data_IF_788237089126
#
_entry.id   IF_788237089126
#
_cell.length_a   1.000
_cell.length_b   1.000
_cell.length_c   1.000
_cell.angle_alpha   90.00
_cell.angle_beta   90.00
_cell.angle_gamma   90.00
#
_symmetry.space_group_name_H-M   'P 1'
#
loop_
_entity.id
_entity.type
_entity.pdbx_description
1 polymer ?
#
# COMPACT_ATOMS: atom_id res chain seq x y z
N UNK A 1 4.00 6.11 -9.67
CA UNK A 1 3.96 4.76 -8.47
C UNK A 1 3.17 5.49 -7.40
N UNK A 2 2.36 5.17 -7.22
CA UNK A 2 1.04 5.41 -6.02
C UNK A 2 1.40 5.40 -4.80
N UNK A 3 2.02 4.49 -4.05
CA UNK A 3 2.81 4.75 -2.79
C UNK A 3 1.62 4.55 -1.86
N UNK A 4 0.42 3.90 -1.95
CA UNK A 4 -0.67 3.84 -1.13
C UNK A 4 -1.75 3.01 -1.52
N UNK A 5 -1.46 1.99 -1.91
CA UNK A 5 -2.47 0.80 -2.59
C UNK A 5 -3.38 0.34 -1.98
N UNK A 6 -4.65 0.78 -1.26
CA UNK A 6 -5.46 -0.24 -0.46
C UNK A 6 -7.02 -0.10 -0.19
N UNK A 7 -7.53 -1.30 0.34
CA UNK A 7 -9.34 -0.87 0.12
C UNK A 7 -9.85 0.25 0.30
N UNK A 8 -8.96 1.48 1.47
CA UNK A 8 -10.03 2.41 1.44
C UNK A 8 -9.62 3.89 0.69
N UNK A 9 -8.72 2.94 -0.38
CA UNK A 9 -8.37 4.12 -1.53
C UNK A 9 -9.06 3.93 -2.73
N UNK A 10 -9.81 2.70 -2.66
CA UNK A 10 -10.72 1.70 -4.31
C UNK A 10 -11.81 2.73 -3.41
N UNK A 11 -12.38 3.64 -4.62
CA UNK A 11 -13.65 4.04 -4.58
C UNK A 11 -14.63 3.14 -5.77
N UNK A 12 -15.70 3.01 -5.37
CA UNK A 12 -16.90 2.42 -6.69
C UNK A 12 -17.56 3.59 -7.49
N UNK A 13 -17.78 3.34 -8.65
CA UNK A 13 -18.59 4.19 -9.27
C UNK A 13 -20.01 3.90 -9.26
N UNK A 14 -21.08 4.31 -10.37
CA UNK A 14 -22.24 3.65 -10.04
C UNK A 14 -22.36 2.24 -10.88
N UNK A 15 -21.40 2.10 -11.43
CA UNK A 15 -21.53 0.65 -12.46
C UNK A 15 -20.42 -0.45 -11.32
N UNK A 16 -20.15 -0.62 -9.76
CA UNK A 16 -19.76 -1.03 -9.36
C UNK A 16 -18.36 -1.36 -9.62
N UNK A 17 -17.55 -0.23 -10.71
CA UNK A 17 -16.51 -0.41 -10.65
C UNK A 17 -14.98 0.16 -9.66
N UNK A 18 -14.54 -0.56 -9.63
CA UNK A 18 -13.39 -0.04 -8.71
C UNK A 18 -12.32 1.49 -9.44
N UNK A 19 -12.28 1.97 -9.17
CA UNK A 19 -11.25 3.12 -8.91
C UNK A 19 -10.42 3.77 -8.30
N UNK A 20 -9.33 3.75 -8.68
CA UNK A 20 -8.18 3.94 -7.44
C UNK A 20 -7.88 5.40 -7.16
N UNK A 21 -7.85 6.52 -6.32
CA UNK A 21 -8.07 7.37 -5.60
C UNK A 21 -6.97 7.60 -5.04
N UNK A 22 -6.92 8.92 -4.23
CA UNK A 22 -6.02 9.07 -3.05
C UNK A 22 -4.52 8.94 -3.79
N UNK A 23 -4.16 10.00 -4.42
CA UNK A 23 -2.89 10.00 -5.16
C UNK A 23 -1.70 10.78 -4.44
N UNK A 24 -2.28 10.99 -3.22
CA UNK A 24 -1.34 12.34 -2.22
C UNK A 24 0.00 12.00 -2.13
N UNK A 25 0.55 10.73 -1.77
CA UNK A 25 1.73 10.13 -1.91
C UNK A 25 2.40 9.61 -3.66
N UNK A 26 1.43 9.96 -4.13
CA UNK A 26 2.24 9.57 -5.72
C UNK A 26 3.26 10.19 -6.21
N UNK A 27 3.95 9.26 -7.11
CA UNK A 27 5.46 10.40 -7.64
C UNK A 27 5.59 9.67 -9.08
N UNK A 28 6.06 10.55 -9.70
CA UNK A 28 6.03 9.98 -10.81
C UNK A 28 7.81 9.51 -10.99
N UNK A 29 7.95 8.50 -11.65
CA UNK A 29 9.20 7.90 -11.54
C UNK A 29 10.50 8.23 -12.91
N UNK A 30 11.29 9.00 -13.07
CA UNK A 30 11.55 9.25 -14.14
C UNK A 30 12.99 8.35 -13.91
N UNK A 31 13.14 7.43 -14.94
CA UNK A 31 14.43 6.60 -15.14
C UNK A 31 15.78 7.04 -15.06
N UNK A 32 16.06 7.96 -14.26
CA UNK A 32 17.53 8.46 -13.96
C UNK A 32 18.05 8.89 -12.77
N UNK A 33 16.48 9.05 -11.88
CA UNK A 33 16.43 9.98 -10.38
C UNK A 33 16.53 8.79 -9.59
N UNK A 34 17.28 8.90 -8.65
CA UNK A 34 17.32 7.85 -7.46
C UNK A 34 16.34 7.77 -6.78
N UNK A 35 15.34 6.34 -6.57
CA UNK A 35 13.95 6.23 -6.20
C UNK A 35 14.33 6.62 -4.25
N UNK A 36 15.44 7.23 -3.98
CA UNK A 36 15.54 7.17 -2.30
C UNK A 36 14.61 8.86 -2.08
N UNK A 37 13.35 7.96 -1.53
CA UNK A 37 12.66 9.09 -1.11
C UNK A 37 13.18 8.85 0.64
N UNK A 38 13.16 10.73 0.76
CA UNK A 38 13.53 11.22 1.99
C UNK A 38 12.86 11.06 3.22
N UNK A 39 11.26 9.80 2.65
CA UNK A 39 10.71 9.36 4.17
C UNK A 39 10.05 8.65 3.62
N UNK A 40 10.14 7.22 4.59
CA UNK A 40 9.05 6.14 4.25
C UNK A 40 7.76 6.73 4.54
N UNK A 41 6.75 6.22 3.40
CA UNK A 41 5.10 6.42 3.24
C UNK A 41 4.43 5.98 3.18
N UNK A 42 3.09 5.87 3.27
CA UNK A 42 2.58 4.77 3.00
C UNK A 42 1.49 4.17 4.23
N UNK A 43 0.68 3.36 3.61
CA UNK A 43 -0.18 2.81 6.01
C UNK A 43 0.52 0.87 5.79
N UNK A 44 0.62 1.36 6.82
CA UNK A 44 1.37 0.12 7.68
C UNK A 44 0.44 -1.30 7.35
N UNK A 45 1.00 -2.21 7.05
CA UNK A 45 0.40 -3.85 6.51
C UNK A 45 0.20 -3.52 5.00
N UNK A 46 0.51 -2.68 4.43
CA UNK A 46 0.87 -2.98 2.81
C UNK A 46 2.02 -1.84 2.12
N UNK A 47 2.95 -1.64 3.03
CA UNK A 47 4.83 -1.19 2.84
C UNK A 47 5.29 -2.53 2.43
N UNK A 48 5.86 -2.27 1.81
CA UNK A 48 6.98 -4.00 0.76
C UNK A 48 8.16 -3.68 2.10
N UNK A 49 8.79 -4.51 2.44
CA UNK A 49 9.85 -4.59 2.91
C UNK A 49 10.70 -3.99 2.95
N UNK A 50 11.41 -4.03 1.27
CA UNK A 50 12.42 -3.32 0.92
C UNK A 50 12.14 -1.96 0.86
N UNK A 51 10.90 -1.15 1.06
CA UNK A 51 10.44 0.42 0.99
C UNK A 51 10.96 0.31 2.52
N UNK A 52 10.70 -0.37 3.42
CA UNK A 52 10.60 -0.33 4.56
C UNK A 52 12.34 -0.01 5.11
N UNK A 53 13.05 -1.29 4.48
CA UNK A 53 14.44 -1.29 4.95
C UNK A 53 15.44 0.02 3.99
N UNK A 54 15.24 -0.25 2.62
CA UNK A 54 16.10 0.72 1.79
C UNK A 54 15.16 2.69 1.31
N UNK A 55 14.60 2.52 2.00
CA UNK A 55 13.85 3.81 2.07
C UNK A 55 13.42 3.94 0.39
N UNK A 56 13.10 2.97 -0.49
CA UNK A 56 13.38 2.85 -1.88
C UNK A 56 12.08 2.56 -2.33
N UNK A 57 11.62 3.39 -2.87
CA UNK A 57 9.62 2.98 -3.19
C UNK A 57 10.22 2.07 -4.78
N UNK A 58 9.75 1.78 -5.64
CA UNK A 58 9.68 0.86 -7.15
C UNK A 58 8.39 0.25 -7.17
N UNK A 59 8.17 -0.13 -8.45
CA UNK A 59 7.14 -0.21 -8.97
C UNK A 59 6.87 -1.73 -8.43
N UNK A 60 7.70 -2.69 -7.64
CA UNK A 60 7.37 -3.61 -6.96
C UNK A 60 6.83 -3.41 -5.62
N UNK A 61 7.25 -2.29 -4.89
CA UNK A 61 6.42 -1.94 -4.01
C UNK A 61 5.14 -1.57 -4.16
N UNK A 62 4.16 -1.01 -5.18
CA UNK A 62 3.00 -1.07 -5.57
C UNK A 62 2.54 -2.29 -5.70
N UNK A 63 3.32 -3.19 -6.30
CA UNK A 63 2.62 -4.53 -6.73
C UNK A 63 2.60 -5.16 -5.40
N UNK A 64 3.28 -5.12 -4.16
CA UNK A 64 3.40 -5.77 -2.95
C UNK A 64 2.20 -5.25 -2.15
N UNK A 65 1.69 -3.96 -2.48
CA UNK A 65 0.73 -3.47 -2.02
C UNK A 65 -0.30 -3.46 -2.56
N UNK A 66 -0.65 -3.66 -3.66
CA UNK A 66 -1.62 -4.27 -4.28
C UNK A 66 -1.93 -6.04 -3.81
N UNK A 67 -0.90 -6.45 -3.62
CA UNK A 67 -1.21 -8.01 -2.99
C UNK A 67 -2.14 -8.00 -1.71
N UNK A 68 -1.47 -7.13 -0.90
CA UNK A 68 -1.52 -7.26 0.69
C UNK A 68 -3.62 -6.56 0.44
N UNK A 69 -3.48 -5.58 -0.56
CA UNK A 69 -4.96 -4.81 -0.70
C UNK A 69 -5.76 -6.46 -1.41
N UNK A 70 -5.35 -6.91 -1.94
CA UNK A 70 -6.33 -8.37 -2.71
C UNK A 70 -6.67 -9.71 -1.49
N UNK A 71 -5.35 -9.18 -0.51
CA UNK A 71 -5.93 -10.08 0.46
C UNK A 71 -6.58 -9.27 1.64
N UNK A 72 -6.60 -8.26 1.64
CA UNK A 72 -7.59 -7.75 2.82
C UNK A 72 -9.42 -7.87 1.93
N UNK A 73 -9.10 -8.33 0.73
CA UNK A 73 -10.68 -8.08 0.16
C UNK A 73 -11.04 -9.73 0.18
N UNK A 74 -10.21 -10.84 0.16
CA UNK A 74 -10.41 -11.88 0.07
C UNK A 74 -10.47 -12.29 1.66
N UNK A 75 -9.89 -12.06 2.60
CA UNK A 75 -10.22 -12.27 3.95
C UNK A 75 -11.37 -11.18 4.67
N UNK A 76 -11.47 -10.57 4.34
CA UNK A 76 -12.31 -9.03 4.87
C UNK A 76 -11.71 -8.57 6.37
N UNK A 77 -10.57 -8.67 6.24
CA UNK A 77 -9.66 -8.60 7.50
C UNK A 77 -8.45 -7.84 6.93
N UNK A 78 -8.18 -6.90 7.51
CA UNK A 78 -6.62 -5.97 7.61
C UNK A 78 -5.46 -6.69 7.26
N UNK A 79 -4.72 -6.39 6.33
CA UNK A 79 -3.33 -7.09 6.57
C UNK A 79 -2.68 -7.28 7.58
N UNK A 80 -2.57 -6.36 8.62
CA UNK A 80 -2.23 -5.65 9.87
C UNK A 80 -3.52 -5.33 10.31
N UNK A 81 -3.38 -5.11 12.04
CA UNK A 81 -4.34 -4.77 12.94
C UNK A 81 -3.88 -4.71 14.32
N UNK A 82 -4.89 -4.34 15.48
CA UNK A 82 -4.73 -5.14 16.94
C UNK A 82 -5.72 -5.85 16.82
N UNK A 83 -5.59 -7.09 17.93
CA UNK A 83 -5.54 -7.93 18.16
C UNK A 83 -7.01 -7.69 19.41
N UNK A 84 -8.11 -8.32 20.44
CA UNK A 84 -8.97 -7.74 21.31
C UNK A 84 -8.45 -7.58 22.54
N UNK A 85 -6.72 -8.04 22.62
CA UNK A 85 -6.01 -7.92 23.37
C UNK A 85 -5.33 -5.81 23.18
N UNK A 86 -5.04 -6.07 22.07
CA UNK A 86 -4.08 -4.53 21.37
C UNK A 86 -2.91 -5.19 20.98
N UNK A 87 -3.14 -6.02 20.56
CA UNK A 87 -1.70 -6.59 20.41
C UNK A 87 -1.60 -6.64 18.71
N UNK A 88 0.24 -6.31 18.49
CA UNK A 88 -0.26 -6.15 16.66
C UNK A 88 -0.05 -7.86 16.19
N UNK A 89 -1.28 -7.99 15.37
CA UNK A 89 -1.70 -9.05 14.35
C UNK A 89 -1.29 -8.17 12.92
N UNK A 90 0.15 -9.64 12.68
CA UNK A 90 0.18 -9.11 10.96
C UNK A 90 0.02 -10.83 10.43
N UNK A 91 -0.65 -10.66 9.29
CA UNK A 91 -1.61 -11.74 8.19
C UNK A 91 -0.44 -12.15 7.02
N UNK A 92 0.94 -10.98 6.68
CA UNK A 92 1.42 -10.86 5.48
C UNK A 92 2.85 -10.04 6.02
#
# INVERSE_FOLDING_TARGET
MHRDVKASNVLLDGDMNGRLGDFGLARLHDHGTDAHTTHVAGTRGYLALELIRFGKATEATDVFAFGAFIFELACGSRPMGLNARGELLVLV
#
